data_IF_786104890871
#
_entry.id   IF_786104890871
#
_cell.length_a   1.000
_cell.length_b   1.000
_cell.length_c   1.000
_cell.angle_alpha   90.00
_cell.angle_beta   90.00
_cell.angle_gamma   90.00
#
_symmetry.space_group_name_H-M   'P 1'
#
loop_
_entity.id
_entity.type
_entity.pdbx_description
1 polymer ?
#
# COMPACT_ATOMS: atom_id res chain seq x y z
N UNK A 1 -2.06 -36.55 16.60
CA UNK A 1 -2.18 -35.83 17.22
C UNK A 1 -1.35 -34.46 16.81
N UNK A 2 0.21 -35.12 17.22
CA UNK A 2 1.81 -34.03 17.30
C UNK A 2 2.18 -33.37 16.31
N UNK A 3 1.86 -34.30 15.48
CA UNK A 3 2.38 -34.58 13.65
C UNK A 3 1.12 -33.14 12.98
N UNK A 4 0.00 -33.51 13.46
CA UNK A 4 -1.22 -32.67 12.89
C UNK A 4 -0.86 -31.25 13.15
N UNK A 5 -1.06 -30.64 13.94
CA UNK A 5 -0.76 -29.83 14.27
C UNK A 5 0.80 -28.86 13.98
N UNK A 6 1.95 -29.64 13.73
CA UNK A 6 2.87 -28.57 13.05
C UNK A 6 2.51 -28.58 11.33
N UNK A 7 2.01 -29.66 11.23
CA UNK A 7 1.22 -29.96 9.63
C UNK A 7 0.60 -28.88 9.26
N UNK A 8 -0.32 -28.90 10.17
CA UNK A 8 -1.77 -27.01 9.82
C UNK A 8 -0.91 -26.02 10.15
N UNK A 9 0.45 -25.84 10.76
CA UNK A 9 0.74 -24.38 11.18
C UNK A 9 1.97 -24.53 10.11
N UNK A 10 2.35 -25.36 9.54
CA UNK A 10 3.20 -24.96 8.13
C UNK A 10 2.27 -24.63 7.24
N UNK A 11 1.36 -25.46 6.82
CA UNK A 11 0.41 -24.97 5.60
C UNK A 11 -0.14 -23.85 5.93
N UNK A 12 -0.56 -23.42 6.76
CA UNK A 12 -1.18 -22.27 7.30
C UNK A 12 -0.11 -21.01 7.09
N UNK A 13 0.97 -21.21 7.54
CA UNK A 13 2.63 -20.40 7.31
C UNK A 13 2.70 -20.00 6.18
N UNK A 14 2.43 -20.89 4.71
CA UNK A 14 2.90 -20.96 3.96
C UNK A 14 1.62 -20.50 2.59
N UNK A 15 0.20 -20.43 3.46
CA UNK A 15 -0.52 -20.17 2.37
C UNK A 15 -0.38 -18.69 3.07
N UNK A 16 -0.16 -18.59 4.33
CA UNK A 16 -0.03 -16.58 4.35
C UNK A 16 0.79 -15.94 3.55
N UNK A 17 1.79 -16.72 3.73
CA UNK A 17 2.89 -16.05 3.13
C UNK A 17 2.99 -16.01 1.47
N UNK A 18 2.21 -16.69 1.13
CA UNK A 18 1.74 -17.10 -0.50
C UNK A 18 0.71 -16.02 -0.97
N UNK A 19 -0.17 -15.89 0.08
CA UNK A 19 -1.46 -15.52 -0.20
C UNK A 19 -1.66 -14.14 0.15
N UNK A 20 -0.52 -13.50 0.65
CA UNK A 20 -0.07 -11.81 1.29
C UNK A 20 -1.10 -10.93 0.83
N UNK A 21 -1.19 -10.50 -0.60
CA UNK A 21 -1.80 -9.69 -0.94
C UNK A 21 -2.88 -9.53 -1.04
N UNK A 22 -3.75 -10.93 -1.48
CA UNK A 22 -5.06 -11.20 -0.82
C UNK A 22 -5.54 -10.52 0.43
N UNK A 23 -5.20 -11.41 1.32
CA UNK A 23 -5.14 -11.39 2.94
C UNK A 23 -5.44 -9.64 3.29
N UNK A 24 -3.88 -8.90 2.34
CA UNK A 24 -4.17 -7.03 2.62
C UNK A 24 -5.29 -6.91 1.85
N UNK A 25 -5.66 -7.45 0.93
CA UNK A 25 -6.88 -7.01 0.29
C UNK A 25 -8.31 -6.85 1.03
N UNK A 26 -8.47 -8.32 1.23
CA UNK A 26 -9.39 -8.37 2.09
C UNK A 26 -9.89 -7.64 3.48
N UNK A 27 -8.86 -7.36 4.22
CA UNK A 27 -9.14 -6.51 5.83
C UNK A 27 -9.40 -5.19 5.10
N UNK A 28 -8.67 -4.68 3.81
CA UNK A 28 -9.18 -3.46 2.98
C UNK A 28 -10.42 -3.85 3.06
N UNK A 29 -11.17 -4.63 2.10
CA UNK A 29 -12.67 -4.58 1.94
C UNK A 29 -13.28 -4.44 3.06
N UNK A 30 -12.95 -4.98 4.47
CA UNK A 30 -13.87 -5.19 5.56
C UNK A 30 -13.71 -3.59 6.24
N UNK A 31 -13.44 -2.56 5.34
CA UNK A 31 -12.85 -1.05 5.87
C UNK A 31 -11.52 -1.40 7.00
N UNK A 32 -11.38 -2.28 7.20
CA UNK A 32 -10.07 -1.57 8.33
C UNK A 32 -9.13 -0.43 7.31
N UNK A 33 -7.99 -0.04 8.85
CA UNK A 33 -7.10 0.58 8.05
C UNK A 33 -6.32 0.11 7.15
N UNK A 34 -5.94 1.13 6.15
CA UNK A 34 -4.71 0.63 5.24
C UNK A 34 -3.46 -0.07 5.83
N UNK A 35 -2.85 0.46 6.78
CA UNK A 35 -1.73 -0.01 7.72
C UNK A 35 -2.14 -1.17 8.67
N UNK A 36 -3.96 -1.34 9.12
CA UNK A 36 -3.71 -2.21 9.93
C UNK A 36 -4.12 -3.35 8.56
N UNK A 37 -4.41 -3.62 7.80
CA UNK A 37 -4.23 -4.60 6.92
C UNK A 37 -3.33 -4.87 6.20
N UNK A 38 -2.44 -4.13 6.32
CA UNK A 38 -1.35 -4.52 5.71
C UNK A 38 -0.56 -5.61 6.58
N UNK A 39 -0.33 -5.15 8.77
CA UNK A 39 0.02 -5.56 9.34
C UNK A 39 -0.18 -7.03 9.95
N UNK A 40 -1.30 -7.24 9.29
CA UNK A 40 -2.21 -8.38 10.16
C UNK A 40 -2.10 -9.75 9.42
N UNK A 41 -1.07 -9.58 8.40
CA UNK A 41 -0.61 -10.85 7.95
C UNK A 41 0.61 -11.34 7.94
N UNK A 42 1.60 -10.04 8.62
CA UNK A 42 3.07 -10.27 9.31
C UNK A 42 1.83 -10.79 10.84
N UNK A 43 1.56 -10.47 11.35
CA UNK A 43 1.21 -10.71 12.53
C UNK A 43 0.58 -12.81 12.51
N UNK A 44 -0.02 -12.88 11.22
CA UNK A 44 -0.36 -13.99 11.56
C UNK A 44 0.61 -15.18 11.37
N UNK A 45 1.83 -14.51 10.10
CA UNK A 45 2.92 -15.42 9.63
C UNK A 45 3.62 -15.33 11.05
N UNK A 46 3.81 -13.80 12.69
CA UNK A 46 4.94 -14.45 13.33
C UNK A 46 4.13 -15.53 14.34
N UNK A 47 2.45 -15.71 14.23
CA UNK A 47 1.66 -16.14 16.02
C UNK A 47 1.71 -17.98 14.91
N UNK A 48 1.96 -18.15 13.09
CA UNK A 48 2.32 -19.47 13.19
C UNK A 48 3.89 -19.64 13.14
N UNK A 49 4.63 -19.15 12.76
CA UNK A 49 6.15 -19.24 12.91
C UNK A 49 6.55 -19.69 14.43
N UNK A 50 5.42 -19.25 15.60
CA UNK A 50 5.94 -19.38 16.86
C UNK A 50 5.30 -20.94 17.16
N UNK A 51 4.16 -21.15 16.31
CA UNK A 51 3.41 -22.59 17.07
C UNK A 51 4.64 -23.17 16.21
N UNK A 52 5.26 -23.19 14.91
CA UNK A 52 6.08 -24.22 14.38
C UNK A 52 7.27 -24.74 15.42
N UNK A 53 7.61 -23.32 15.28
CA UNK A 53 9.00 -23.49 16.67
C UNK A 53 8.70 -24.01 17.78
N UNK A 54 7.66 -23.86 18.22
CA UNK A 54 7.42 -24.69 19.47
C UNK A 54 6.99 -26.01 19.48
N UNK A 55 6.38 -26.15 18.18
CA UNK A 55 6.28 -27.74 17.94
C UNK A 55 7.42 -28.07 17.66
N UNK A 56 8.34 -27.93 16.66
CA UNK A 56 9.14 -28.70 16.22
C UNK A 56 10.27 -28.96 17.34
N UNK A 57 10.27 -27.72 18.35
CA UNK A 57 10.99 -28.33 19.65
C UNK A 57 10.56 -29.62 20.49
N UNK A 58 9.57 -29.86 20.39
CA UNK A 58 8.95 -30.61 20.73
C UNK A 58 8.90 -32.14 19.99
N UNK A 59 9.12 -32.41 18.67
CA UNK A 59 9.21 -33.51 17.86
C UNK A 59 10.96 -34.15 17.59
N UNK A 60 11.55 -32.77 17.90
CA UNK A 60 13.38 -33.12 17.90
C UNK A 60 13.43 -33.40 19.09
N UNK A 61 14.36 -34.64 19.45
CA UNK A 61 14.50 -35.00 20.36
C UNK A 61 16.34 -34.89 20.83
N UNK A 62 16.35 -33.10 20.69
CA UNK A 62 17.48 -32.56 21.45
C UNK A 62 17.92 -32.86 22.89
N UNK A 63 19.13 -32.97 23.12
CA UNK A 63 19.39 -33.31 24.63
C UNK A 63 19.79 -32.37 25.72
N UNK A 64 19.97 -31.28 25.45
CA UNK A 64 19.58 -30.30 26.46
C UNK A 64 18.19 -29.14 26.24
N UNK A 65 17.97 -28.50 27.46
CA UNK A 65 17.05 -27.65 27.02
C UNK A 65 17.42 -25.90 26.59
N UNK A 66 19.18 -25.57 26.54
CA UNK A 66 19.37 -24.73 26.19
C UNK A 66 19.70 -24.79 24.08
N UNK A 67 19.63 -26.41 23.39
CA UNK A 67 19.81 -26.62 22.59
C UNK A 67 18.07 -26.19 21.51
N UNK A 68 17.04 -26.81 23.10
CA UNK A 68 15.59 -26.52 22.29
C UNK A 68 15.50 -24.87 22.10
N UNK A 69 15.92 -24.00 22.84
CA UNK A 69 15.91 -22.97 22.93
C UNK A 69 16.52 -22.00 21.70
N UNK A 70 18.20 -22.64 21.35
CA UNK A 70 18.60 -22.12 20.15
C UNK A 70 17.43 -22.48 18.45
N UNK A 71 16.97 -23.95 18.80
CA UNK A 71 16.48 -24.60 17.60
C UNK A 71 15.04 -23.55 17.56
N UNK A 72 13.97 -23.12 18.63
CA UNK A 72 13.31 -22.24 18.36
C UNK A 72 13.46 -20.87 17.86
N UNK A 73 13.90 -20.18 18.79
CA UNK A 73 15.19 -18.89 18.18
C UNK A 73 15.23 -19.05 16.77
N UNK A 74 15.97 -19.78 16.14
CA UNK A 74 16.79 -20.36 15.02
C UNK A 74 15.68 -20.49 14.36
N UNK A 75 14.32 -21.13 13.98
CA UNK A 75 13.19 -21.65 13.69
C UNK A 75 12.49 -20.44 13.35
N UNK A 76 12.50 -19.52 14.22
CA UNK A 76 11.20 -18.33 14.43
C UNK A 76 11.87 -17.29 13.37
N UNK A 77 13.20 -17.13 13.89
CA UNK A 77 13.90 -15.95 13.15
C UNK A 77 14.27 -16.43 11.31
N UNK A 78 14.16 -17.83 11.31
CA UNK A 78 14.53 -18.05 9.84
C UNK A 78 13.47 -18.07 8.84
N UNK A 79 11.89 -18.23 9.71
CA UNK A 79 11.09 -18.36 9.52
C UNK A 79 10.16 -16.62 9.05
N UNK A 80 10.73 -15.80 9.76
CA UNK A 80 10.21 -14.19 9.80
C UNK A 80 11.06 -13.60 8.77
N UNK A 81 12.16 -13.71 8.62
CA UNK A 81 13.49 -13.61 7.73
C UNK A 81 13.43 -13.97 6.63
N UNK A 82 12.40 -15.14 6.02
CA UNK A 82 12.13 -15.80 4.97
C UNK A 82 10.99 -14.75 4.53
N UNK A 83 10.11 -14.84 5.39
CA UNK A 83 8.31 -13.87 5.31
C UNK A 83 9.04 -12.70 4.96
N UNK A 84 9.85 -11.81 5.30
CA UNK A 84 10.69 -9.99 4.93
C UNK A 84 11.19 -10.45 3.56
N UNK A 85 11.89 -12.07 3.09
CA UNK A 85 12.25 -12.10 2.05
C UNK A 85 12.00 -11.81 0.64
N UNK A 86 10.27 -11.97 0.99
CA UNK A 86 9.17 -12.57 -0.23
C UNK A 86 8.38 -11.36 -0.06
N UNK A 87 7.80 -10.78 0.78
CA UNK A 87 6.74 -9.50 1.57
C UNK A 87 8.54 -8.70 2.13
N UNK A 88 8.75 -7.78 1.33
CA UNK A 88 9.65 -6.98 2.08
C UNK A 88 8.68 -5.38 3.01
N UNK A 89 8.96 -5.01 4.11
CA UNK A 89 8.11 -4.01 4.16
C UNK A 89 9.40 -2.97 3.67
N UNK A 90 8.56 -1.63 3.12
CA UNK A 90 9.17 -0.53 2.84
C UNK A 90 9.53 0.28 3.94
N UNK A 91 10.43 1.57 3.82
CA UNK A 91 10.21 2.31 4.46
C UNK A 91 9.05 3.36 4.62
N UNK A 92 8.64 3.49 3.28
CA UNK A 92 7.51 4.38 3.15
C UNK A 92 6.05 3.90 3.05
N UNK A 93 5.79 3.00 3.18
CA UNK A 93 4.59 2.25 3.73
C UNK A 93 4.28 2.59 4.87
N UNK A 94 4.36 2.54 6.27
CA UNK A 94 4.19 3.41 7.58
C UNK A 94 4.68 4.58 7.82
N UNK A 95 5.54 5.26 7.11
CA UNK A 95 6.09 6.68 7.25
C UNK A 95 4.66 7.82 6.47
N UNK A 96 4.17 8.40 7.04
CA UNK A 96 3.66 9.74 6.40
C UNK A 96 4.29 10.56 5.46
N UNK A 97 5.35 10.91 5.83
CA UNK A 97 6.76 11.33 5.39
C UNK A 97 6.11 12.64 4.52
N UNK A 98 5.09 13.52 5.03
CA UNK A 98 4.11 14.86 4.06
C UNK A 98 5.43 15.92 3.91
N UNK A 99 5.33 15.73 2.25
CA UNK A 99 6.16 16.90 1.91
C UNK A 99 4.94 18.06 1.50
N UNK A 100 5.04 19.51 2.42
CA UNK A 100 3.82 20.38 1.99
C UNK A 100 4.36 21.00 0.63
N UNK A 101 3.22 21.07 0.17
CA UNK A 101 3.49 21.38 -1.41
C UNK A 101 2.53 22.70 -1.46
N UNK A 102 3.26 24.08 -2.34
CA UNK A 102 2.04 24.83 -2.29
C UNK A 102 2.48 25.28 -3.73
N UNK A 103 2.17 25.43 -4.91
CA UNK A 103 2.05 26.01 -5.91
C UNK A 103 0.52 27.09 -5.77
N UNK A 104 0.84 28.29 -6.49
CA UNK A 104 -0.18 29.48 -6.20
C UNK A 104 -0.84 29.69 -8.00
N UNK A 105 -0.08 28.69 -8.85
CA UNK A 105 0.11 28.35 -10.30
C UNK A 105 -1.40 27.34 -10.62
N UNK A 106 -0.69 25.93 -9.88
CA UNK A 106 -1.39 25.36 -10.19
C UNK A 106 -2.90 24.92 -9.52
N UNK A 107 -3.64 25.16 -10.09
CA UNK A 107 -4.98 24.72 -9.52
C UNK A 107 -6.37 23.62 -9.71
N UNK A 108 -6.69 23.02 -9.03
CA UNK A 108 -7.31 21.66 -9.17
C UNK A 108 -8.92 22.02 -8.60
N UNK A 109 -9.81 22.50 -9.14
CA UNK A 109 -11.27 22.79 -8.99
C UNK A 109 -12.20 21.34 -8.84
N UNK A 110 -12.41 21.27 -8.12
CA UNK A 110 -13.54 20.18 -7.54
C UNK A 110 -12.63 18.53 -7.90
N UNK A 111 -11.51 18.49 -7.04
CA UNK A 111 -10.79 17.31 -7.34
C UNK A 111 -10.27 17.56 -5.27
N UNK A 112 -9.98 15.87 -5.04
CA UNK A 112 -9.24 16.26 -4.11
C UNK A 112 -8.10 15.46 -3.73
N UNK A 113 -7.95 14.68 -4.61
CA UNK A 113 -6.66 13.94 -4.65
C UNK A 113 -6.46 13.73 -6.23
N UNK A 114 -5.35 14.43 -6.49
CA UNK A 114 -4.44 14.24 -8.04
C UNK A 114 -3.12 13.46 -7.74
N UNK A 115 -3.62 12.08 -8.98
CA UNK A 115 -1.99 11.59 -9.14
C UNK A 115 -1.60 12.39 -10.32
N UNK A 116 -0.29 12.62 -10.18
CA UNK A 116 0.97 13.24 -11.62
C UNK A 116 1.31 11.55 -12.43
N UNK A 117 1.20 11.21 -13.55
CA UNK A 117 1.72 10.23 -14.14
C UNK A 117 2.49 10.76 -15.34
N UNK A 118 2.91 9.70 -16.33
CA UNK A 118 3.32 9.93 -17.67
C UNK A 118 2.74 8.32 -18.13
N UNK A 119 2.67 8.61 -19.68
CA UNK A 119 2.60 7.31 -19.93
C UNK A 119 3.54 6.29 -20.37
N UNK A 120 2.49 5.24 -20.30
CA UNK A 120 3.98 4.59 -20.25
C UNK A 120 4.61 3.70 -19.07
N UNK A 121 4.31 4.43 -18.42
CA UNK A 121 4.96 4.50 -16.56
C UNK A 121 4.12 2.95 -16.15
N UNK A 122 4.83 1.63 -16.26
CA UNK A 122 4.03 1.00 -15.23
C UNK A 122 3.56 0.58 -14.03
N UNK A 123 4.53 1.58 -12.99
CA UNK A 123 4.18 2.43 -11.58
C UNK A 123 2.35 3.04 -11.92
N UNK A 124 2.69 4.23 -12.31
CA UNK A 124 1.65 4.97 -12.46
C UNK A 124 0.45 4.05 -13.12
N UNK A 125 0.09 2.84 -13.70
CA UNK A 125 -0.99 1.91 -14.09
C UNK A 125 -1.32 1.27 -13.00
N UNK A 126 -0.50 1.11 -12.28
CA UNK A 126 -0.68 -0.13 -11.35
C UNK A 126 -0.88 0.59 -9.65
N UNK A 127 -0.86 1.95 -9.60
CA UNK A 127 -1.69 3.07 -9.13
C UNK A 127 -3.05 3.35 -9.28
N UNK A 128 -3.62 2.83 -10.44
CA UNK A 128 -4.62 2.86 -10.61
C UNK A 128 -5.76 2.10 -9.81
N UNK A 129 -5.16 1.02 -9.17
CA UNK A 129 -6.02 0.19 -9.12
C UNK A 129 -6.16 0.38 -7.09
N UNK A 130 -5.11 1.05 -6.35
CA UNK A 130 -4.89 1.58 -5.31
C UNK A 130 -6.02 2.78 -5.20
N UNK A 131 -6.07 3.69 -6.18
CA UNK A 131 -7.26 4.60 -6.13
C UNK A 131 -8.57 4.46 -7.03
N UNK A 132 -8.73 2.99 -7.25
CA UNK A 132 -10.06 2.93 -7.62
C UNK A 132 -10.31 2.15 -6.13
N UNK A 133 -9.51 1.29 -5.34
CA UNK A 133 -10.15 1.32 -4.31
C UNK A 133 -10.16 1.81 -3.21
N UNK A 134 -9.50 3.47 -3.37
CA UNK A 134 -9.55 4.60 -2.35
C UNK A 134 -11.28 4.95 -2.47
N UNK A 135 -11.58 4.95 -4.20
CA UNK A 135 -12.67 5.58 -4.31
C UNK A 135 -13.86 4.49 -4.21
N UNK A 136 -13.42 3.18 -3.99
CA UNK A 136 -14.86 2.31 -3.60
C UNK A 136 -14.79 3.06 -2.01
N UNK A 137 -13.78 2.92 -1.29
CA UNK A 137 -14.27 3.51 -0.02
C UNK A 137 -14.85 4.42 0.34
N UNK A 138 -14.55 5.33 -0.64
CA UNK A 138 -14.71 6.76 -0.31
C UNK A 138 -15.72 7.39 -1.52
N UNK A 139 -16.51 6.94 -1.76
CA UNK A 139 -17.44 7.03 -3.00
C UNK A 139 -17.61 9.31 -3.13
N UNK A 140 -17.87 9.71 -2.29
CA UNK A 140 -18.06 11.28 -2.32
C UNK A 140 -16.46 11.58 -2.94
N UNK A 141 -15.34 11.05 -2.44
CA UNK A 141 -13.89 11.59 -2.98
C UNK A 141 -14.31 11.62 -4.49
N UNK A 142 -13.12 13.12 -5.10
CA UNK A 142 -12.85 13.51 -6.19
C UNK A 142 -11.88 12.71 -6.86
N UNK A 143 -11.45 12.36 -7.21
CA UNK A 143 -10.08 11.84 -7.84
C UNK A 143 -9.84 11.92 -9.33
N UNK A 144 -9.05 13.00 -9.56
CA UNK A 144 -8.46 12.87 -10.61
C UNK A 144 -7.08 12.35 -11.10
N UNK A 145 -6.67 11.84 -12.21
CA UNK A 145 -5.33 11.48 -12.86
C UNK A 145 -5.09 13.04 -14.08
N UNK A 146 -3.97 13.33 -13.68
CA UNK A 146 -3.29 14.30 -14.49
C UNK A 146 -2.27 13.44 -15.76
N UNK A 147 -2.16 13.21 -16.90
CA UNK A 147 -1.03 12.64 -17.65
C UNK A 147 -0.03 13.88 -18.23
N UNK A 148 1.45 13.79 -18.00
CA UNK A 148 2.15 14.91 -18.97
C UNK A 148 2.37 14.43 -19.97
N UNK A 149 2.16 15.04 -20.88
CA UNK A 149 2.52 14.93 -22.20
C UNK A 149 1.81 13.95 -23.28
N UNK A 150 0.57 13.23 -22.87
CA UNK A 150 0.05 12.02 -23.10
C UNK A 150 -0.65 11.91 -24.47
N UNK A 151 -0.51 11.33 -25.40
CA UNK A 151 -0.92 11.19 -26.88
C UNK A 151 -2.43 10.86 -26.26
N UNK A 152 -3.35 10.60 -27.19
CA UNK A 152 -4.97 9.87 -27.56
C UNK A 152 -4.72 8.50 -27.38
N UNK A 153 -3.80 7.43 -27.33
CA UNK A 153 -3.69 6.21 -26.98
C UNK A 153 -3.45 6.13 -25.46
N UNK A 154 -2.38 6.73 -25.17
CA UNK A 154 -2.23 6.74 -24.13
C UNK A 154 -3.71 7.87 -22.47
N UNK A 155 -4.36 8.28 -23.05
CA UNK A 155 -4.91 8.61 -22.28
C UNK A 155 -6.49 7.76 -22.28
N UNK A 156 -6.49 7.00 -23.67
CA UNK A 156 -7.42 5.88 -23.55
C UNK A 156 -7.21 5.00 -22.86
N UNK A 157 -6.15 4.22 -22.63
CA UNK A 157 -5.21 2.92 -21.93
C UNK A 157 -6.18 3.85 -20.41
N UNK A 158 -5.46 4.67 -19.69
CA UNK A 158 -5.58 5.33 -18.40
C UNK A 158 -7.27 5.10 -18.12
N UNK A 159 -7.89 5.26 -19.67
CA UNK A 159 -9.19 5.79 -19.00
C UNK A 159 -9.58 4.31 -18.71
N UNK A 160 -9.52 3.14 -19.87
CA UNK A 160 -9.93 1.42 -19.69
C UNK A 160 -9.85 1.21 -18.81
N UNK A 161 -8.24 1.40 -17.92
CA UNK A 161 -8.08 0.36 -16.80
C UNK A 161 -8.85 1.37 -15.63
N UNK A 162 -8.84 2.50 -15.15
CA UNK A 162 -9.29 3.86 -14.36
C UNK A 162 -10.77 3.24 -14.26
N UNK A 163 -11.45 3.05 -15.55
CA UNK A 163 -13.07 3.56 -15.69
C UNK A 163 -13.51 4.90 -15.53
N UNK A 164 -15.15 4.39 -15.17
CA UNK A 164 -15.66 5.56 -15.27
C UNK A 164 -15.94 6.56 -13.54
N UNK A 165 -15.04 6.47 -13.13
CA UNK A 165 -15.06 6.56 -11.46
C UNK A 165 -13.91 7.77 -11.18
N UNK A 166 -12.83 7.76 -12.02
CA UNK A 166 -11.61 8.56 -11.93
C UNK A 166 -11.53 9.26 -13.18
N UNK A 167 -11.35 10.89 -12.86
CA UNK A 167 -11.49 11.68 -13.75
C UNK A 167 -9.48 11.33 -14.89
N UNK A 168 -9.64 11.28 -16.26
CA UNK A 168 -8.85 11.14 -16.60
C UNK A 168 -8.23 12.11 -17.41
N UNK A 169 -6.80 12.97 -16.94
CA UNK A 169 -6.87 14.15 -17.89
C UNK A 169 -5.79 14.92 -18.57
N UNK A 170 -5.20 15.43 -19.15
CA UNK A 170 -4.01 15.72 -19.63
C UNK A 170 -3.30 17.03 -18.63
N UNK A 171 -2.17 17.49 -18.41
CA UNK A 171 -1.65 18.28 -17.53
C UNK A 171 -1.79 19.64 -18.44
N UNK A 172 -2.72 20.59 -18.37
CA UNK A 172 -2.67 21.99 -18.67
C UNK A 172 -0.94 22.69 -19.17
N UNK A 173 -0.31 22.68 -17.96
CA UNK A 173 1.43 22.82 -17.77
C UNK A 173 2.24 21.78 -17.35
N UNK A 174 2.88 21.37 -18.51
CA UNK A 174 3.39 19.53 -17.86
C UNK A 174 5.12 20.44 -17.58
N UNK A 175 5.21 21.52 -17.80
CA UNK A 175 6.47 21.52 -16.96
C UNK A 175 6.57 22.16 -15.98
N UNK A 176 5.49 23.37 -15.51
CA UNK A 176 5.21 23.39 -13.81
C UNK A 176 5.02 22.58 -13.02
N UNK A 177 4.45 21.34 -13.58
CA UNK A 177 3.77 20.36 -13.27
C UNK A 177 4.85 19.13 -12.47
N UNK A 178 5.31 19.47 -13.43
CA UNK A 178 6.99 18.18 -13.81
C UNK A 178 7.98 19.22 -12.63
N UNK A 179 8.03 19.90 -12.54
CA UNK A 179 9.15 20.69 -11.95
C UNK A 179 8.57 20.83 -10.19
N UNK A 180 7.27 20.86 -10.23
CA UNK A 180 6.43 20.74 -8.53
C UNK A 180 6.61 19.44 -8.22
N UNK A 181 6.58 18.36 -8.72
CA UNK A 181 7.13 17.20 -8.26
C UNK A 181 8.34 16.61 -8.35
N UNK A 182 9.36 17.40 -8.86
CA UNK A 182 10.70 17.27 -8.61
C UNK A 182 10.71 15.82 -9.93
N UNK A 183 10.16 15.93 -10.67
CA UNK A 183 10.39 14.57 -11.71
C UNK A 183 10.24 13.62 -11.47
N UNK A 184 9.64 13.50 -10.42
CA UNK A 184 9.14 11.95 -9.73
C UNK A 184 7.79 10.85 -10.09
N UNK A 185 7.46 10.09 -10.66
CA UNK A 185 6.00 9.46 -10.90
C UNK A 185 5.80 7.76 -10.62
N UNK A 186 4.83 8.32 -10.35
CA UNK A 186 3.95 8.63 -9.57
C UNK A 186 3.58 9.28 -8.75
N UNK A 187 3.29 10.82 -8.65
CA UNK A 187 2.93 11.53 -7.48
C UNK A 187 1.74 11.58 -6.74
N UNK A 188 1.31 11.87 -5.91
CA UNK A 188 0.11 11.77 -5.47
C UNK A 188 -0.02 13.07 -4.79
N UNK A 189 -1.07 14.25 -4.64
CA UNK A 189 -1.33 15.41 -4.49
C UNK A 189 -2.49 15.48 -3.63
N UNK A 190 -2.54 15.97 -2.54
CA UNK A 190 -3.79 16.42 -1.56
C UNK A 190 -4.05 17.33 -1.89
N UNK A 191 -5.46 17.93 -2.20
CA UNK A 191 -6.17 19.30 -2.80
C UNK A 191 -7.19 19.50 -2.10
N UNK A 192 -6.83 20.83 -1.53
CA UNK A 192 -7.87 21.42 -0.87
C UNK A 192 -8.19 22.78 -1.15
N UNK A 193 -10.10 22.83 -1.30
CA UNK A 193 -10.01 24.11 -1.64
C UNK A 193 -9.49 24.50 -3.19
N UNK A 194 -9.09 23.76 -3.83
CA UNK A 194 -8.81 23.86 -5.38
C UNK A 194 -6.91 24.24 -5.32
N UNK A 195 -6.38 24.22 -3.58
CA UNK A 195 -5.15 24.36 -3.72
C UNK A 195 -4.52 22.84 -3.56
N UNK A 196 -3.60 23.14 -3.97
CA UNK A 196 -2.70 21.73 -3.19
C UNK A 196 -2.00 22.37 -1.99
N UNK A 197 -1.83 21.50 -0.85
CA UNK A 197 -1.40 21.31 0.54
C UNK A 197 -0.50 20.72 0.53
N UNK A 198 -0.40 18.87 0.17
CA UNK A 198 0.92 17.66 0.25
C UNK A 198 1.27 17.50 -0.94
N UNK A 199 2.15 16.90 -1.03
CA UNK A 199 2.22 15.58 -1.85
C UNK A 199 3.28 14.73 -1.35
N UNK A 200 2.90 13.35 -2.00
CA UNK A 200 3.55 12.25 -2.23
C UNK A 200 3.87 11.27 -3.15
N UNK A 201 5.44 12.09 -3.23
CA UNK A 201 6.15 10.70 -4.68
C UNK A 201 5.62 9.07 -4.13
N UNK A 202 5.96 8.05 -5.63
CA UNK A 202 5.74 7.03 -5.79
C UNK A 202 5.85 6.17 -4.50
N UNK A 203 7.02 6.51 -3.57
CA UNK A 203 7.87 5.67 -2.86
C UNK A 203 7.50 6.25 -1.40
N UNK A 204 6.40 6.99 -1.21
CA UNK A 204 5.74 7.71 0.06
C UNK A 204 4.28 7.25 0.17
N UNK A 205 3.87 6.98 -0.94
CA UNK A 205 2.11 7.10 -0.99
C UNK A 205 1.58 5.58 -0.38
N UNK A 206 2.56 5.16 0.89
CA UNK A 206 2.37 4.15 1.39
C UNK A 206 1.01 4.06 2.32
N UNK A 207 0.85 2.97 2.76
CA UNK A 207 -0.51 2.89 3.70
C UNK A 207 -0.20 3.74 4.83
N UNK A 208 0.34 4.33 5.41
CA UNK A 208 0.18 5.03 6.18
C UNK A 208 -0.58 6.85 5.48
N UNK A 209 0.15 7.28 4.33
CA UNK A 209 -0.19 7.90 3.54
C UNK A 209 -1.80 8.00 3.35
N UNK A 210 -2.19 6.49 3.15
CA UNK A 210 -3.41 6.18 2.31
C UNK A 210 -4.39 6.77 4.23
N UNK A 211 -4.74 5.93 4.87
CA UNK A 211 -4.79 6.20 6.39
C UNK A 211 -4.61 8.01 6.67
N UNK A 212 -4.00 8.73 6.46
CA UNK A 212 -3.86 10.14 6.71
C UNK A 212 -4.76 10.41 5.43
N UNK A 213 -4.94 10.42 3.95
CA UNK A 213 -5.89 10.98 3.66
C UNK A 213 -7.35 10.24 3.67
N UNK A 214 -7.58 9.11 4.18
CA UNK A 214 -9.24 8.62 4.42
C UNK A 214 -9.40 9.84 5.90
N UNK A 215 -8.70 9.67 6.78
CA UNK A 215 -9.10 10.78 8.40
C UNK A 215 -9.49 12.27 7.61
N UNK A 216 -8.77 12.72 6.75
CA UNK A 216 -8.53 14.07 6.37
C UNK A 216 -10.28 14.50 5.60
N UNK A 217 -10.55 13.39 4.94
CA UNK A 217 -12.05 13.48 4.39
C UNK A 217 -12.72 13.15 5.54
N UNK A 218 -12.89 12.38 6.08
CA UNK A 218 -13.65 12.36 7.02
C UNK A 218 -13.96 14.03 8.20
N UNK A 219 -12.87 14.31 8.44
CA UNK A 219 -12.98 15.96 9.32
C UNK A 219 -13.80 16.47 8.47
N UNK A 220 -13.41 17.12 7.00
CA UNK A 220 -14.11 17.34 6.37
C UNK A 220 -15.87 16.98 6.22
N UNK A 221 -16.17 15.92 6.68
CA UNK A 221 -17.89 16.04 6.54
C UNK A 221 -18.50 16.47 7.73
N UNK A 222 -17.57 17.09 8.57
CA UNK A 222 -18.45 17.05 10.19
C UNK A 222 -18.62 19.04 10.17
N UNK A 223 -18.17 19.60 9.51
CA UNK A 223 -18.32 20.75 8.87
C UNK A 223 -19.73 20.96 7.98
#
# INVERSE_FOLDING_TARGET
MRFILFFIASVSYLFVLFQFPLIESYFVEMNFSWSLSKIIPYLLMLIFAVLIAWRISHLILLPTPRAKRILKIGVLAGLMSLGFAIQPIYEGEFNDNITPAISDQLRFRNTDLVMVGIPGCNYCLASLDDLKQLKRRNPSMRIQVVLCRPNRKDLNQYRKIAGNSIRISRASDPNEITALIAGKFPTFLLVKNGEIKLLWPNNRFGTGAKDFLENQLQDSKQD
#
